data_IF_738996842697
#
_entry.id   IF_738996842697
#
_cell.length_a   1.000
_cell.length_b   1.000
_cell.length_c   1.000
_cell.angle_alpha   90.00
_cell.angle_beta   90.00
_cell.angle_gamma   90.00
#
_symmetry.space_group_name_H-M   'P 1'
#
loop_
_entity.id
_entity.type
_entity.pdbx_description
1 polymer ?
#
# COMPACT_ATOMS: atom_id res chain seq x y z
N UNK A 1 -28.96 -31.06 -33.24
CA UNK A 1 -28.72 -31.07 -34.20
C UNK A 1 -28.17 -29.99 -34.64
N UNK A 2 -27.47 -29.94 -35.67
CA UNK A 2 -26.73 -28.17 -35.90
C UNK A 2 -26.57 -27.99 -37.23
N UNK A 3 -26.76 -26.68 -36.95
CA UNK A 3 -26.40 -25.96 -38.25
C UNK A 3 -25.48 -24.89 -38.08
N UNK A 4 -24.05 -25.28 -38.30
CA UNK A 4 -23.17 -24.90 -38.90
C UNK A 4 -23.43 -23.37 -40.04
N UNK A 5 -23.51 -22.63 -40.83
CA UNK A 5 -23.44 -21.96 -41.80
C UNK A 5 -22.08 -20.88 -41.48
N UNK A 6 -21.07 -21.13 -41.87
CA UNK A 6 -19.94 -20.26 -42.14
C UNK A 6 -19.93 -19.65 -43.45
N UNK A 7 -20.31 -18.04 -42.80
CA UNK A 7 -20.18 -17.03 -44.40
C UNK A 7 -19.00 -16.22 -44.41
N UNK A 8 -18.02 -16.63 -45.36
CA UNK A 8 -16.82 -16.40 -45.36
C UNK A 8 -16.70 -15.09 -46.53
N UNK A 9 -16.47 -13.45 -45.79
CA UNK A 9 -16.15 -12.63 -46.36
C UNK A 9 -14.70 -11.90 -45.97
N UNK A 10 -13.73 -12.63 -46.47
CA UNK A 10 -12.56 -12.56 -46.74
C UNK A 10 -12.52 -10.80 -47.25
N UNK A 11 -11.13 -9.50 -46.61
CA UNK A 11 -10.80 -8.98 -47.35
C UNK A 11 -10.99 -7.56 -47.56
N UNK A 12 -10.85 -6.60 -46.89
CA UNK A 12 -10.66 -5.06 -47.06
C UNK A 12 -9.96 -4.55 -45.66
N UNK A 13 -8.54 -4.41 -45.62
CA UNK A 13 -7.66 -3.29 -45.15
C UNK A 13 -8.24 -2.33 -43.82
N UNK A 14 -7.52 -2.25 -42.85
CA UNK A 14 -7.34 -1.21 -41.92
C UNK A 14 -6.85 -1.28 -40.53
N UNK A 15 -5.39 -1.34 -40.48
CA UNK A 15 -5.40 -0.77 -38.71
C UNK A 15 -5.90 -0.21 -38.01
N UNK A 16 -6.68 -0.48 -36.77
CA UNK A 16 -7.56 0.35 -36.19
C UNK A 16 -7.11 0.04 -34.80
N UNK A 17 -7.29 0.04 -33.62
CA UNK A 17 -6.43 0.45 -32.73
C UNK A 17 -7.10 -0.72 -31.76
N UNK A 18 -6.03 -2.08 -31.34
CA UNK A 18 -6.89 -2.47 -30.34
C UNK A 18 -7.21 -1.51 -29.03
N UNK A 19 -8.72 -2.12 -28.91
CA UNK A 19 -9.29 -1.60 -27.07
C UNK A 19 -8.70 -2.90 -26.63
N UNK A 20 -7.41 -2.51 -26.01
CA UNK A 20 -7.54 -3.27 -25.02
C UNK A 20 -8.11 -2.46 -23.82
N UNK A 21 -9.34 -2.74 -23.78
CA UNK A 21 -10.41 -2.58 -22.28
C UNK A 21 -9.81 -2.98 -20.80
N UNK A 22 -8.84 -2.63 -20.45
CA UNK A 22 -8.33 -2.03 -19.29
C UNK A 22 -8.38 -1.31 -18.82
N UNK A 23 -10.08 -1.70 -18.62
CA UNK A 23 -10.89 -0.89 -17.20
C UNK A 23 -10.67 -0.53 -16.16
N UNK A 24 -9.60 0.29 -16.61
CA UNK A 24 -8.66 0.46 -14.75
C UNK A 24 -9.59 1.17 -14.08
N UNK A 25 -10.30 0.99 -13.45
CA UNK A 25 -11.49 1.31 -12.49
C UNK A 25 -10.48 2.63 -11.74
N UNK A 26 -10.59 3.85 -12.01
CA UNK A 26 -10.22 4.74 -11.54
C UNK A 26 -10.46 4.86 -10.02
N UNK A 27 -9.47 3.92 -9.47
CA UNK A 27 -9.83 4.84 -8.11
C UNK A 27 -9.19 5.59 -7.26
N UNK A 28 -9.78 6.72 -7.28
CA UNK A 28 -8.77 8.02 -7.09
C UNK A 28 -9.44 7.42 -5.32
N UNK A 29 -8.47 7.40 -4.39
CA UNK A 29 -8.55 7.70 -3.15
C UNK A 29 -8.59 8.61 -3.15
N UNK A 30 -9.66 9.34 -2.63
CA UNK A 30 -9.74 10.86 -1.75
C UNK A 30 -8.70 11.57 -0.81
N UNK A 31 -7.86 12.94 -1.19
CA UNK A 31 -7.47 13.55 -0.09
C UNK A 31 -7.64 13.21 0.95
N UNK A 32 -8.95 12.87 1.55
CA UNK A 32 -9.24 12.21 3.07
C UNK A 32 -8.68 10.89 3.15
N UNK A 33 -8.84 10.04 2.61
CA UNK A 33 -8.41 8.98 3.20
C UNK A 33 -6.19 8.52 3.57
N UNK A 34 -6.32 9.42 2.77
CA UNK A 34 -4.35 9.84 2.88
C UNK A 34 -4.36 10.44 3.76
N UNK A 35 -5.17 11.91 4.37
CA UNK A 35 -4.83 12.51 5.45
C UNK A 35 -5.40 11.59 6.52
N UNK A 36 -6.63 10.88 6.73
CA UNK A 36 -6.71 9.80 7.86
C UNK A 36 -5.69 8.61 7.92
N UNK A 37 -4.85 8.63 6.74
CA UNK A 37 -3.67 7.64 7.01
C UNK A 37 -2.70 8.30 7.58
N UNK A 38 -2.33 9.29 7.44
CA UNK A 38 -0.73 10.07 8.05
C UNK A 38 -1.47 10.34 9.34
N UNK A 39 -2.52 10.60 9.70
CA UNK A 39 -2.90 11.39 11.20
C UNK A 39 -2.75 10.05 12.32
N UNK A 40 -3.54 8.92 11.64
CA UNK A 40 -3.48 7.09 11.87
C UNK A 40 -1.83 7.06 12.29
N UNK A 41 -0.75 7.00 11.08
CA UNK A 41 0.48 6.78 11.40
C UNK A 41 1.36 7.67 11.96
N UNK A 42 0.93 8.89 12.12
CA UNK A 42 1.53 10.13 13.25
C UNK A 42 1.36 9.40 14.53
N UNK A 43 0.09 9.39 15.07
CA UNK A 43 -0.53 8.87 16.34
C UNK A 43 0.26 7.56 16.47
N UNK A 44 0.20 6.46 15.51
CA UNK A 44 1.07 5.59 15.89
C UNK A 44 2.24 5.50 15.99
N UNK A 45 3.40 6.10 15.44
CA UNK A 45 4.52 6.75 15.42
C UNK A 45 4.69 7.22 17.13
N UNK A 46 4.28 8.11 17.57
CA UNK A 46 4.25 8.29 18.98
C UNK A 46 4.09 7.21 20.18
N UNK A 47 3.02 6.63 20.16
CA UNK A 47 2.80 5.48 21.09
C UNK A 47 3.42 4.08 20.63
N UNK A 48 4.60 4.30 19.64
CA UNK A 48 5.56 3.07 19.31
C UNK A 48 6.92 4.11 20.00
N UNK A 49 7.25 4.93 19.86
CA UNK A 49 8.28 5.90 21.07
C UNK A 49 8.13 5.64 22.36
N UNK A 50 6.96 5.69 22.77
CA UNK A 50 6.31 5.73 24.12
C UNK A 50 6.77 4.37 24.48
N UNK A 51 5.99 3.26 23.90
CA UNK A 51 6.53 1.59 24.26
C UNK A 51 7.68 1.21 24.14
N UNK A 52 8.46 1.99 22.96
CA UNK A 52 9.94 1.26 22.76
C UNK A 52 10.63 1.85 24.38
N UNK A 53 10.48 3.11 24.65
CA UNK A 53 10.82 3.93 26.06
C UNK A 53 10.43 2.96 27.40
N UNK A 54 9.84 2.72 27.29
CA UNK A 54 8.76 1.62 28.54
C UNK A 54 9.82 0.17 28.57
N UNK A 55 9.60 -0.22 27.27
CA UNK A 55 10.89 -1.40 27.38
C UNK A 55 11.64 -1.44 27.38
N UNK A 56 12.93 -0.36 26.90
CA UNK A 56 14.35 0.09 27.38
C UNK A 56 14.37 0.04 29.17
N UNK A 57 13.11 0.86 29.55
CA UNK A 57 13.17 1.22 31.33
C UNK A 57 12.92 -0.12 31.36
N UNK A 58 11.76 -1.00 31.55
CA UNK A 58 11.40 -2.21 32.04
C UNK A 58 12.09 -3.48 32.04
N UNK A 59 12.56 -3.71 30.71
CA UNK A 59 13.05 -4.88 30.02
C UNK A 59 13.95 -5.29 31.10
N UNK A 60 13.73 -6.92 31.30
CA UNK A 60 15.50 -7.85 31.69
C UNK A 60 16.22 -8.25 30.98
N UNK A 61 15.67 -8.33 29.83
CA UNK A 61 16.62 -9.14 28.84
C UNK A 61 17.50 -7.77 28.32
N UNK A 62 18.51 -8.09 27.70
CA UNK A 62 19.56 -7.07 27.23
C UNK A 62 19.13 -6.76 25.79
N UNK A 63 18.87 -8.01 25.10
CA UNK A 63 18.25 -8.40 23.77
C UNK A 63 17.04 -7.39 23.24
N UNK A 64 16.39 -7.55 24.43
CA UNK A 64 15.01 -6.55 24.36
C UNK A 64 15.17 -5.01 24.49
N UNK A 65 16.34 -4.72 25.03
CA UNK A 65 16.65 -3.44 25.70
C UNK A 65 16.76 -3.05 24.63
N UNK A 66 18.18 -3.59 23.80
CA UNK A 66 19.03 -2.87 22.52
C UNK A 66 17.55 -2.81 21.78
N UNK A 67 16.81 -3.89 21.42
CA UNK A 67 15.96 -3.60 20.55
C UNK A 67 14.86 -2.05 20.47
N UNK A 68 14.39 -2.04 21.92
CA UNK A 68 13.75 -0.98 22.08
C UNK A 68 14.25 0.44 21.92
N UNK A 69 15.74 0.50 22.07
CA UNK A 69 16.24 1.39 22.23
C UNK A 69 16.49 1.97 20.98
N UNK A 70 16.34 0.59 19.68
CA UNK A 70 16.75 0.80 17.99
C UNK A 70 15.34 1.34 17.80
N UNK A 71 14.52 0.76 18.61
CA UNK A 71 12.80 1.41 17.24
C UNK A 71 12.22 2.81 18.28
N UNK A 72 13.09 3.48 19.45
CA UNK A 72 12.70 4.55 19.41
C UNK A 72 13.42 5.82 18.71
N UNK A 73 14.77 5.34 18.83
CA UNK A 73 15.91 5.78 17.40
C UNK A 73 15.01 6.15 16.00
N UNK A 74 14.47 4.96 15.70
CA UNK A 74 14.39 4.57 13.65
C UNK A 74 12.81 5.79 14.24
N UNK A 75 11.91 5.71 15.01
CA UNK A 75 11.06 6.25 15.27
C UNK A 75 10.69 7.89 15.42
N UNK A 76 11.84 8.38 15.97
CA UNK A 76 11.73 9.54 16.67
C UNK A 76 12.46 9.96 15.34
N UNK A 77 13.54 9.68 14.61
CA UNK A 77 13.67 10.09 13.51
C UNK A 77 13.21 10.35 12.37
N UNK A 78 11.75 9.68 12.03
CA UNK A 78 10.48 9.69 11.59
C UNK A 78 9.87 10.91 11.96
N UNK A 79 9.99 11.32 12.89
CA UNK A 79 9.26 12.81 13.17
C UNK A 79 10.26 13.96 13.02
N UNK A 80 10.82 14.06 12.38
CA UNK A 80 11.94 14.96 12.24
C UNK A 80 11.79 15.70 10.38
#
# INVERSE_FOLDING_TARGET
MAVVACDRQEDRRGAGPRSDDRQTTSRAPTASSDQDFMTTACQANFAEIEAGRLAEAKGTHADVKTFARHMVDDHTEANE
#
